data_IF_243483753655
#
_entry.id   IF_243483753655
#
_cell.length_a   1.000
_cell.length_b   1.000
_cell.length_c   1.000
_cell.angle_alpha   90.00
_cell.angle_beta   90.00
_cell.angle_gamma   90.00
#
_symmetry.space_group_name_H-M   'P 1'
#
loop_
_entity.id
_entity.type
_entity.pdbx_description
1 polymer ?
#
# COMPACT_ATOMS: atom_id res chain seq x y z
N UNK A 1 40.57 -52.57 5.94
CA UNK A 1 40.70 -50.65 6.44
C UNK A 1 41.01 -49.85 5.44
N UNK A 2 41.91 -50.06 4.29
CA UNK A 2 42.20 -49.13 3.06
C UNK A 2 41.17 -49.17 2.26
N UNK A 3 40.54 -50.19 1.87
CA UNK A 3 39.66 -50.25 0.93
C UNK A 3 38.25 -50.06 1.41
N UNK A 4 37.83 -50.05 2.44
CA UNK A 4 36.77 -49.50 2.88
C UNK A 4 36.70 -47.88 2.88
N UNK A 5 37.81 -47.51 3.45
CA UNK A 5 37.58 -46.10 3.35
C UNK A 5 38.05 -45.22 2.02
N UNK A 6 38.48 -46.12 1.24
CA UNK A 6 38.26 -45.82 -0.64
C UNK A 6 37.00 -45.47 -0.95
N UNK A 7 35.85 -46.91 -0.32
CA UNK A 7 34.33 -46.69 -0.59
C UNK A 7 34.05 -45.37 0.17
N UNK A 8 33.66 -44.93 1.22
CA UNK A 8 33.44 -44.17 1.57
C UNK A 8 33.78 -42.93 1.48
N UNK A 9 34.86 -42.54 0.60
CA UNK A 9 35.93 -41.33 0.30
C UNK A 9 34.81 -41.20 -0.92
N UNK A 10 34.40 -42.16 -2.14
CA UNK A 10 33.41 -42.00 -3.30
C UNK A 10 31.96 -41.89 -2.71
N UNK A 11 31.40 -42.40 -1.56
CA UNK A 11 30.07 -42.30 -1.12
C UNK A 11 30.11 -40.70 -0.43
N UNK A 12 31.04 -40.10 -0.19
CA UNK A 12 31.14 -38.75 0.81
C UNK A 12 31.32 -37.50 -0.72
N UNK A 13 32.11 -38.35 -1.58
CA UNK A 13 31.86 -37.41 -3.21
C UNK A 13 30.88 -37.09 -3.49
N UNK A 14 29.88 -38.39 -3.88
CA UNK A 14 28.79 -38.50 -4.72
C UNK A 14 27.69 -37.79 -3.75
N UNK A 15 27.20 -37.71 -2.12
CA UNK A 15 26.74 -36.88 -1.68
C UNK A 15 26.96 -35.59 -1.86
N UNK A 16 28.32 -34.91 -1.79
CA UNK A 16 28.38 -33.55 -2.23
C UNK A 16 27.87 -33.25 -3.54
N UNK A 17 28.46 -34.02 -4.61
CA UNK A 17 28.18 -33.21 -5.73
C UNK A 17 26.53 -33.57 -5.95
N UNK A 18 25.49 -34.43 -5.11
CA UNK A 18 23.92 -34.27 -5.39
C UNK A 18 24.07 -33.17 -4.54
N UNK A 19 23.94 -32.69 -3.35
CA UNK A 19 24.10 -31.54 -2.93
C UNK A 19 24.34 -30.15 -3.51
N UNK A 20 24.97 -30.16 -4.20
CA UNK A 20 25.70 -29.41 -4.67
C UNK A 20 24.72 -28.58 -5.97
N UNK A 21 24.05 -30.26 -6.73
CA UNK A 21 23.48 -29.91 -7.77
C UNK A 21 22.01 -29.58 -7.42
N UNK A 22 21.63 -30.35 -6.35
CA UNK A 22 20.14 -29.53 -5.66
C UNK A 22 19.90 -28.20 -5.50
N UNK A 23 20.98 -27.49 -4.89
CA UNK A 23 21.14 -26.13 -4.40
C UNK A 23 21.21 -25.22 -5.58
N UNK A 24 22.12 -26.29 -6.86
CA UNK A 24 21.63 -25.02 -7.55
C UNK A 24 20.41 -24.95 -8.78
N UNK A 25 20.11 -26.14 -8.50
CA UNK A 25 18.11 -26.36 -8.89
C UNK A 25 17.49 -25.35 -8.44
N UNK A 26 17.10 -25.60 -7.32
CA UNK A 26 16.46 -25.25 -5.87
C UNK A 26 16.80 -23.38 -6.75
N UNK A 27 18.02 -22.68 -6.27
CA UNK A 27 18.28 -21.51 -6.57
C UNK A 27 17.73 -21.13 -8.04
N UNK A 28 17.37 -21.72 -8.88
CA UNK A 28 16.18 -21.51 -10.17
C UNK A 28 15.04 -20.75 -9.69
N UNK A 29 14.52 -21.95 -8.88
CA UNK A 29 13.20 -21.35 -8.12
C UNK A 29 12.57 -20.41 -7.41
N UNK A 30 14.14 -19.56 -6.88
CA UNK A 30 13.89 -18.56 -6.16
C UNK A 30 13.35 -17.27 -6.45
N UNK A 31 13.21 -16.84 -7.86
CA UNK A 31 12.72 -15.97 -8.77
C UNK A 31 11.49 -16.09 -8.67
N UNK A 32 10.68 -15.32 -7.74
CA UNK A 32 9.06 -14.98 -7.75
C UNK A 32 8.87 -13.91 -7.04
N UNK A 33 9.76 -12.16 -7.03
CA UNK A 33 9.53 -11.42 -6.54
C UNK A 33 8.51 -10.83 -7.74
N UNK A 34 7.27 -10.80 -6.53
CA UNK A 34 6.37 -10.18 -7.92
C UNK A 34 6.96 -8.76 -8.44
N UNK A 35 7.02 -8.76 -9.65
CA UNK A 35 7.21 -7.60 -10.31
C UNK A 35 5.56 -6.58 -10.21
N UNK A 36 6.01 -5.96 -8.94
CA UNK A 36 4.79 -4.16 -8.90
C UNK A 36 4.94 -4.08 -10.12
N UNK A 37 4.23 -4.17 -11.64
CA UNK A 37 4.18 -2.65 -12.17
C UNK A 37 3.18 -2.01 -11.65
N UNK A 38 4.25 -1.16 -11.22
CA UNK A 38 3.05 0.27 -11.08
C UNK A 38 2.87 0.68 -12.17
N UNK A 39 1.32 0.72 -11.95
CA UNK A 39 0.05 0.98 -13.09
C UNK A 39 0.41 2.28 -12.55
N UNK A 40 0.29 2.92 -14.12
CA UNK A 40 0.79 4.57 -13.78
C UNK A 40 -1.32 4.74 -13.39
N UNK A 41 -1.42 5.75 -12.70
CA UNK A 41 -2.52 6.55 -12.31
C UNK A 41 -2.84 7.70 -12.64
N UNK A 42 -3.40 8.28 -13.08
CA UNK A 42 -4.24 9.85 -13.55
C UNK A 42 -4.91 10.78 -12.19
N UNK A 43 -3.80 11.36 -12.60
CA UNK A 43 -4.39 12.75 -11.23
C UNK A 43 -5.73 13.34 -11.78
N UNK A 44 -5.86 13.46 -12.92
CA UNK A 44 -6.96 14.57 -13.39
C UNK A 44 -8.45 13.29 -13.13
N UNK A 45 -8.49 12.34 -13.49
CA UNK A 45 -9.30 11.28 -13.36
C UNK A 45 -9.74 10.56 -12.04
N UNK A 46 -8.34 10.66 -11.04
CA UNK A 46 -8.62 10.94 -9.73
C UNK A 46 -9.16 11.45 -8.26
N UNK A 47 -10.53 11.19 -7.83
CA UNK A 47 -10.95 12.17 -7.38
C UNK A 47 -11.36 11.66 -5.70
N UNK A 48 -11.69 12.70 -5.13
CA UNK A 48 -12.10 12.00 -3.35
C UNK A 48 -13.87 12.70 -3.07
N UNK A 49 -14.41 12.27 -1.98
CA UNK A 49 -15.39 13.15 -1.07
C UNK A 49 -15.52 12.39 0.20
N UNK A 50 -16.32 13.32 0.82
CA UNK A 50 -16.27 13.14 2.37
C UNK A 50 -17.97 12.96 2.75
N UNK A 51 -17.74 11.86 3.88
CA UNK A 51 -19.16 11.61 4.20
C UNK A 51 -19.04 11.62 5.53
N UNK A 52 -20.07 11.86 6.39
CA UNK A 52 -20.63 12.81 6.01
C UNK A 52 -20.13 14.95 5.79
N UNK A 53 -20.74 15.48 5.12
CA UNK A 53 -20.63 16.52 4.87
C UNK A 53 -19.83 17.51 5.98
N UNK A 54 -20.71 17.05 7.04
CA UNK A 54 -20.47 17.92 8.43
C UNK A 54 -20.55 16.96 9.94
N UNK A 55 -19.90 17.51 10.39
CA UNK A 55 -19.83 16.14 11.78
C UNK A 55 -19.61 17.81 13.51
N UNK A 56 -20.26 16.57 14.51
CA UNK A 56 -19.40 17.80 15.52
C UNK A 56 -18.15 17.61 16.16
N UNK A 57 -17.52 18.88 16.60
CA UNK A 57 -16.36 18.81 17.18
C UNK A 57 -16.51 18.41 18.57
N UNK A 58 -15.47 17.59 18.74
CA UNK A 58 -15.51 16.77 19.92
C UNK A 58 -14.94 15.10 19.92
N UNK A 59 -14.07 14.93 18.74
CA UNK A 59 -13.58 13.79 18.61
C UNK A 59 -14.31 12.57 18.46
N UNK A 60 -16.04 12.64 18.90
CA UNK A 60 -16.38 11.27 18.49
C UNK A 60 -17.13 11.10 17.50
N UNK A 61 -17.48 12.25 16.50
CA UNK A 61 -18.06 12.21 15.34
C UNK A 61 -16.77 12.08 14.38
N UNK A 62 -16.88 11.34 13.48
CA UNK A 62 -15.99 11.47 12.38
C UNK A 62 -16.26 11.53 10.74
N UNK A 63 -15.27 12.43 10.43
CA UNK A 63 -16.19 12.46 8.78
C UNK A 63 -14.98 11.53 7.51
N UNK A 64 -15.43 10.30 7.17
CA UNK A 64 -14.62 9.55 6.25
C UNK A 64 -14.42 10.43 5.08
N UNK A 65 -12.99 10.18 4.91
CA UNK A 65 -12.77 11.04 3.26
C UNK A 65 -12.32 9.79 2.35
N UNK A 66 -13.07 8.92 0.77
CA UNK A 66 -12.93 8.59 0.28
C UNK A 66 -12.42 9.00 -0.77
N UNK A 67 -10.91 8.52 -1.06
CA UNK A 67 -10.18 8.80 -2.81
C UNK A 67 -10.37 7.60 -3.42
N UNK A 68 -10.70 7.86 -4.49
CA UNK A 68 -10.22 7.12 -5.75
C UNK A 68 -9.08 7.09 -6.61
N UNK A 69 -7.96 6.32 -6.76
CA UNK A 69 -7.23 6.68 -7.63
C UNK A 69 -7.43 5.78 -8.86
N UNK A 70 -7.54 6.78 -9.96
CA UNK A 70 -7.74 5.92 -11.40
C UNK A 70 -6.74 5.92 -12.30
N UNK A 71 -6.85 5.39 -13.39
CA UNK A 71 -6.43 5.25 -14.55
C UNK A 71 -6.89 6.33 -15.48
N UNK A 72 -6.16 6.39 -16.63
CA UNK A 72 -6.42 7.21 -17.92
C UNK A 72 -7.75 6.79 -18.49
N UNK A 73 -8.19 5.57 -18.04
CA UNK A 73 -9.60 4.68 -18.90
C UNK A 73 -10.46 5.08 -17.70
N UNK A 74 -10.22 6.02 -16.60
CA UNK A 74 -11.20 5.23 -15.18
C UNK A 74 -11.08 4.35 -14.84
N UNK A 75 -10.13 3.35 -14.94
CA UNK A 75 -10.28 2.34 -13.70
C UNK A 75 -9.15 2.37 -12.51
N UNK A 76 -9.56 1.56 -11.69
CA UNK A 76 -9.42 1.59 -10.52
C UNK A 76 -7.81 1.06 -10.61
N UNK A 77 -6.40 1.95 -9.54
CA UNK A 77 -5.00 1.00 -9.70
C UNK A 77 -5.14 0.90 -8.16
N UNK A 78 -4.94 -0.21 -8.23
CA UNK A 78 -4.55 -0.77 -6.58
C UNK A 78 -2.95 -0.88 -6.10
N UNK A 79 -2.77 -0.90 -4.69
CA UNK A 79 -1.45 -0.59 -4.32
C UNK A 79 -1.34 0.74 -4.34
N UNK A 80 -1.79 1.96 -4.77
CA UNK A 80 -1.25 3.10 -4.61
C UNK A 80 -1.42 3.76 -3.41
N UNK A 81 -0.22 4.31 -2.70
CA UNK A 81 0.34 5.24 -1.33
C UNK A 81 -0.37 6.25 -1.57
N UNK A 82 -1.83 6.17 0.03
CA UNK A 82 -1.83 7.60 -0.36
C UNK A 82 -2.20 8.40 1.27
N UNK A 83 -1.99 9.53 0.88
CA UNK A 83 -2.02 10.35 2.29
C UNK A 83 -2.95 11.65 2.21
N UNK A 84 -2.46 11.50 3.47
CA UNK A 84 -3.78 13.15 3.30
C UNK A 84 -2.93 14.34 4.89
N UNK A 85 -2.92 15.14 3.97
CA UNK A 85 -1.96 16.35 5.06
C UNK A 85 -2.43 16.23 6.35
N UNK A 86 -1.54 16.85 7.31
CA UNK A 86 -2.04 16.43 8.55
C UNK A 86 -2.06 18.31 9.03
N UNK A 87 -3.21 18.29 9.79
CA UNK A 87 -3.85 19.21 10.83
C UNK A 87 -3.80 19.13 11.81
N UNK A 88 -3.09 20.44 12.83
CA UNK A 88 -3.20 20.07 14.41
C UNK A 88 -4.32 19.66 15.44
N UNK A 89 -5.08 20.51 14.47
CA UNK A 89 -6.77 20.40 15.22
C UNK A 89 -7.49 18.62 14.60
N UNK A 90 -7.21 18.21 14.03
CA UNK A 90 -7.48 16.91 13.69
C UNK A 90 -6.81 15.67 13.74
N UNK A 91 -7.52 14.98 14.29
CA UNK A 91 -7.13 13.29 14.51
C UNK A 91 -7.55 12.93 13.34
N UNK A 92 -6.52 12.14 12.36
CA UNK A 92 -6.96 11.62 11.02
C UNK A 92 -6.48 9.74 11.18
N UNK A 93 -7.27 9.09 11.48
CA UNK A 93 -7.09 7.64 11.56
C UNK A 93 -7.15 6.85 9.81
N UNK A 94 -6.13 6.65 9.15
CA UNK A 94 -6.33 5.68 8.05
C UNK A 94 -6.35 4.52 8.46
N UNK A 95 -7.51 3.99 8.15
CA UNK A 95 -8.20 2.68 7.74
C UNK A 95 -7.40 2.13 6.91
N UNK A 96 -7.65 2.45 5.56
CA UNK A 96 -6.65 2.09 4.40
C UNK A 96 -6.44 2.69 3.41
N UNK A 97 -4.56 3.12 3.75
CA UNK A 97 -3.64 4.17 3.58
C UNK A 97 -3.46 3.51 1.87
N UNK A 98 -3.48 2.19 1.57
CA UNK A 98 -3.05 2.00 -0.03
C UNK A 98 -4.47 1.67 -0.56
N UNK A 99 -4.52 1.95 -1.78
CA UNK A 99 -5.60 1.33 -2.62
C UNK A 99 -6.01 0.01 -3.21
N UNK A 100 -7.09 -0.11 -2.78
CA UNK A 100 -7.69 -1.92 -3.12
C UNK A 100 -8.03 -1.93 -4.97
N UNK A 101 -8.50 -3.27 -5.18
CA UNK A 101 -8.95 -3.29 -6.82
C UNK A 101 -9.71 -2.76 -7.41
N UNK A 102 -10.49 -1.94 -6.59
CA UNK A 102 -11.17 -0.59 -7.17
C UNK A 102 -10.53 0.83 -6.98
N UNK A 103 -9.20 1.07 -6.60
CA UNK A 103 -8.51 1.90 -6.60
C UNK A 103 -9.16 3.02 -5.43
N UNK A 104 -9.68 2.34 -4.04
CA UNK A 104 -10.29 3.14 -3.16
C UNK A 104 -9.42 2.73 -1.88
N UNK A 105 -9.40 3.87 -1.47
CA UNK A 105 -8.36 4.61 0.07
C UNK A 105 -9.21 5.31 0.87
N UNK A 106 -9.45 4.55 2.07
CA UNK A 106 -10.38 5.60 3.19
C UNK A 106 -9.47 5.79 4.53
N UNK A 107 -9.78 7.08 5.37
CA UNK A 107 -9.17 7.76 6.24
C UNK A 107 -10.67 8.09 6.79
N UNK A 108 -10.86 7.91 8.42
CA UNK A 108 -11.80 8.74 8.84
C UNK A 108 -11.34 9.61 9.92
N UNK A 109 -11.75 10.88 10.10
CA UNK A 109 -11.00 12.41 10.61
C UNK A 109 -12.08 12.73 11.47
N UNK A 110 -11.64 13.01 12.54
CA UNK A 110 -12.40 13.80 13.75
C UNK A 110 -11.84 14.74 14.40
N UNK A 111 -12.30 16.38 14.33
CA UNK A 111 -11.83 17.19 15.58
C UNK A 111 -12.27 17.59 16.88
N UNK A 112 -11.04 18.79 17.70
CA UNK A 112 -11.47 18.83 18.63
C UNK A 112 -12.04 20.31 18.45
N UNK A 113 -12.07 21.01 17.84
CA UNK A 113 -12.15 22.34 17.14
C UNK A 113 -13.26 22.31 16.10
N UNK A 114 -14.39 23.02 15.89
CA UNK A 114 -15.21 23.31 15.29
C UNK A 114 -14.55 24.42 13.99
N UNK A 115 -14.84 24.04 12.88
CA UNK A 115 -14.02 24.63 11.89
C UNK A 115 -14.50 24.14 10.10
N UNK A 116 -13.41 25.24 9.80
CA UNK A 116 -13.87 24.12 8.10
C UNK A 116 -12.22 23.53 7.57
N UNK A 117 -12.07 22.82 7.15
CA UNK A 117 -10.66 22.61 7.08
C UNK A 117 -10.64 21.49 5.75
N UNK A 118 -9.42 21.98 4.60
CA UNK A 118 -9.12 21.97 3.71
C UNK A 118 -7.74 20.76 3.20
N UNK A 119 -8.11 19.93 3.64
CA UNK A 119 -6.78 18.87 3.06
C UNK A 119 -6.36 17.95 2.18
N UNK A 120 -5.08 18.39 1.89
CA UNK A 120 -4.67 17.97 0.55
C UNK A 120 -4.29 16.60 0.63
N UNK A 121 -4.59 15.55 -0.66
CA UNK A 121 -3.83 14.38 -0.10
C UNK A 121 -3.24 14.20 -1.29
N UNK A 122 -2.45 13.03 -1.26
CA UNK A 122 -0.98 12.59 -2.16
C UNK A 122 -1.14 11.48 -2.17
N UNK A 123 -1.27 10.87 -3.81
CA UNK A 123 -0.67 9.60 -3.92
C UNK A 123 0.73 9.27 -4.34
N UNK A 124 1.32 8.50 -4.22
CA UNK A 124 2.68 8.22 -4.47
C UNK A 124 3.42 9.37 -4.73
N UNK A 125 3.21 10.28 -3.92
CA UNK A 125 3.86 11.75 -3.86
C UNK A 125 3.34 12.93 -5.14
N UNK A 126 2.22 12.45 -5.94
CA UNK A 126 1.73 13.64 -6.49
C UNK A 126 0.19 13.99 -6.20
N UNK A 127 0.29 15.68 -5.71
CA UNK A 127 -1.06 15.91 -5.44
C UNK A 127 -2.34 16.07 -6.00
N UNK A 128 -3.50 15.96 -5.30
CA UNK A 128 -4.68 15.65 -6.30
C UNK A 128 -5.34 17.07 -6.24
N UNK A 129 -5.98 17.57 -7.41
CA UNK A 129 -6.41 18.68 -7.69
C UNK A 129 -7.16 19.11 -6.75
N UNK A 130 -8.18 18.08 -5.92
CA UNK A 130 -9.03 18.34 -5.29
C UNK A 130 -8.57 18.28 -4.06
N UNK A 131 -9.11 19.31 -3.11
CA UNK A 131 -9.12 18.97 -1.44
C UNK A 131 -10.03 18.21 -0.85
N UNK A 132 -9.96 17.59 0.19
CA UNK A 132 -11.01 17.11 1.40
C UNK A 132 -11.37 17.89 1.82
N UNK A 133 -13.02 18.42 1.70
CA UNK A 133 -13.28 19.50 2.46
C UNK A 133 -13.68 18.88 3.70
N UNK A 134 -13.83 19.66 4.99
CA UNK A 134 -14.17 19.21 5.96
C UNK A 134 -15.02 20.10 7.22
N UNK A 135 -16.00 19.63 7.36
CA UNK A 135 -16.87 20.97 7.98
C UNK A 135 -17.51 20.83 9.84
N UNK A 136 -16.56 20.76 10.23
CA UNK A 136 -16.74 20.27 12.19
C UNK A 136 -17.50 21.38 13.23
N UNK A 137 -18.79 21.27 13.60
CA UNK A 137 -19.71 22.63 14.45
C UNK A 137 -19.49 22.13 15.82
#
# INVERSE_FOLDING_TARGET
>A
MKRNIFFIVIFLAVLIMFSVFFGLYEAQYFVGRASVSQLSFSVDNSYLFTTPLRAKAGQQEKVRITVFVLNNQGLGVMGKKVNVSEDSALNIESIQGQTDNYGKAVFDVSSTKAGEYYLEVIVDGQKLPQKAHLSFY
#
